data_IF_941746144739
#
_entry.id   IF_941746144739
#
_cell.length_a   1.000
_cell.length_b   1.000
_cell.length_c   1.000
_cell.angle_alpha   90.00
_cell.angle_beta   90.00
_cell.angle_gamma   90.00
#
_symmetry.space_group_name_H-M   'P 1'
#
loop_
_entity.id
_entity.type
_entity.pdbx_description
1 polymer ?
#
# COMPACT_ATOMS: atom_id res chain seq x y z
N UNK A 1 -20.25 -6.72 -8.46
CA UNK A 1 -19.12 -5.99 -8.09
C UNK A 1 -18.20 -5.40 -10.02
N UNK A 2 -17.73 -4.54 -10.09
CA UNK A 2 -17.06 -4.29 -11.25
C UNK A 2 -15.45 -4.50 -11.04
N UNK A 3 -14.98 -5.42 -11.68
CA UNK A 3 -13.51 -5.46 -11.56
C UNK A 3 -12.30 -4.71 -12.08
N UNK A 4 -12.96 -4.42 -13.33
CA UNK A 4 -12.30 -2.91 -13.99
C UNK A 4 -12.36 -2.02 -13.32
N UNK A 5 -13.11 -1.34 -12.66
CA UNK A 5 -13.09 -0.51 -11.59
C UNK A 5 -12.28 -1.00 -10.67
N UNK A 6 -12.56 -2.08 -9.95
CA UNK A 6 -11.28 -2.71 -8.67
C UNK A 6 -9.91 -2.27 -9.16
N UNK A 7 -9.36 -2.88 -10.46
CA UNK A 7 -8.08 -2.90 -10.85
C UNK A 7 -7.42 -1.32 -10.96
N UNK A 8 -8.50 -0.60 -11.80
CA UNK A 8 -8.41 1.01 -11.92
C UNK A 8 -7.43 1.72 -10.42
N UNK A 9 -8.60 1.50 -9.49
CA UNK A 9 -8.31 2.07 -8.54
C UNK A 9 -7.25 1.62 -7.78
N UNK A 10 -6.81 -0.06 -8.20
CA UNK A 10 -5.59 -0.10 -7.61
C UNK A 10 -4.21 -0.03 -8.06
N UNK A 11 -4.43 0.42 -9.70
CA UNK A 11 -3.43 1.00 -10.38
C UNK A 11 -2.86 2.57 -9.41
N UNK A 12 -4.22 3.36 -9.72
CA UNK A 12 -4.09 4.34 -9.06
C UNK A 12 -4.01 4.46 -7.78
N UNK A 13 -3.77 3.85 -6.95
CA UNK A 13 -3.32 3.59 -5.63
C UNK A 13 -1.85 3.09 -5.59
N UNK A 14 -0.77 2.38 -6.73
CA UNK A 14 0.24 1.98 -6.72
C UNK A 14 0.57 3.31 -7.52
N UNK A 15 0.21 4.39 -7.93
CA UNK A 15 0.96 5.71 -8.81
C UNK A 15 1.31 6.28 -7.70
N UNK A 16 -0.01 6.37 -7.01
CA UNK A 16 -0.15 7.53 -6.06
C UNK A 16 1.07 6.78 -4.76
N UNK A 17 0.91 5.87 -4.28
CA UNK A 17 2.11 5.23 -3.62
C UNK A 17 3.50 5.70 -4.16
N UNK A 18 3.92 5.93 -5.22
CA UNK A 18 5.41 6.01 -5.84
C UNK A 18 5.33 7.68 -5.59
N UNK A 19 3.60 8.77 -5.96
CA UNK A 19 4.37 10.24 -5.62
C UNK A 19 4.60 10.30 -3.92
N UNK A 20 4.04 9.71 -2.82
CA UNK A 20 3.87 9.67 -1.68
C UNK A 20 5.29 9.14 -1.07
N UNK A 21 5.66 8.46 -1.82
CA UNK A 21 7.68 7.71 -1.33
C UNK A 21 8.11 9.01 -1.40
N UNK A 22 7.97 10.07 -2.63
CA UNK A 22 9.22 11.16 -2.86
C UNK A 22 9.13 12.50 -1.96
N UNK A 23 8.34 12.48 -0.91
CA UNK A 23 7.72 13.02 0.26
C UNK A 23 7.99 12.21 1.17
N UNK A 24 7.31 11.16 1.75
CA UNK A 24 7.57 10.72 2.83
C UNK A 24 8.07 9.03 2.90
N UNK A 25 9.66 8.71 3.09
CA UNK A 25 10.19 7.95 3.15
C UNK A 25 9.07 6.41 3.46
N UNK A 26 9.56 5.54 3.03
CA UNK A 26 9.32 4.37 3.60
C UNK A 26 9.18 3.76 4.90
N UNK A 27 10.68 4.74 5.83
CA UNK A 27 10.51 4.89 7.01
C UNK A 27 10.01 5.42 8.05
N UNK A 28 9.34 6.35 7.24
CA UNK A 28 8.58 7.26 8.10
C UNK A 28 7.36 6.88 8.77
N UNK A 29 6.54 7.27 9.70
CA UNK A 29 5.32 7.24 10.35
C UNK A 29 4.55 7.73 9.18
N UNK A 30 4.22 8.64 8.51
CA UNK A 30 3.52 9.58 7.87
C UNK A 30 3.11 8.55 6.49
N UNK A 31 3.67 7.90 5.88
CA UNK A 31 3.80 7.08 4.94
C UNK A 31 3.05 5.63 5.50
N UNK A 32 3.41 5.61 6.24
CA UNK A 32 2.63 4.13 6.86
C UNK A 32 1.22 4.70 7.38
N UNK A 33 1.00 5.47 7.86
CA UNK A 33 -0.29 6.02 8.52
C UNK A 33 -1.22 6.43 6.77
N UNK A 34 -0.36 6.95 6.06
CA UNK A 34 -0.96 7.28 5.18
C UNK A 34 -1.69 5.86 4.03
N UNK A 35 -0.70 4.75 3.60
CA UNK A 35 -1.04 3.78 3.40
C UNK A 35 -1.72 2.68 4.18
N UNK A 36 -2.05 2.53 5.12
CA UNK A 36 -3.17 1.63 5.99
C UNK A 36 -4.42 2.32 5.56
N UNK A 37 -4.48 4.11 5.78
CA UNK A 37 -5.50 4.85 5.78
C UNK A 37 -5.96 4.83 4.55
N UNK A 38 -5.55 4.62 3.17
CA UNK A 38 -5.42 4.31 1.65
C UNK A 38 -6.12 2.83 1.35
N UNK A 39 -5.74 2.07 1.64
CA UNK A 39 -5.99 0.81 1.60
C UNK A 39 -7.32 0.32 2.05
N UNK A 40 -7.42 0.87 3.53
CA UNK A 40 -8.90 0.80 4.17
C UNK A 40 -10.00 1.94 3.26
N UNK A 41 -9.80 2.16 3.12
CA UNK A 41 -10.31 3.24 2.02
C UNK A 41 -10.79 2.35 0.48
N UNK A 42 -9.92 2.15 0.07
CA UNK A 42 -10.06 0.83 -1.12
C UNK A 42 -10.90 -0.16 -0.93
N UNK A 43 -10.45 -0.83 0.26
CA UNK A 43 -11.41 -2.04 0.63
C UNK A 43 -12.69 -1.53 0.61
N UNK A 44 -12.90 -0.40 1.20
CA UNK A 44 -14.54 -0.07 1.93
C UNK A 44 -15.50 0.09 0.90
N UNK A 45 -14.64 1.24 -0.23
CA UNK A 45 -15.34 1.58 -1.58
C UNK A 45 -16.03 0.28 -1.82
N UNK A 46 -15.79 -1.18 -1.73
CA UNK A 46 -16.03 -2.28 -2.64
C UNK A 46 -16.50 -3.18 -1.49
N UNK A 47 -17.06 -2.48 -0.46
CA UNK A 47 -17.95 -3.23 0.49
C UNK A 47 -17.39 -4.18 1.41
N UNK A 48 -15.52 -4.30 1.41
CA UNK A 48 -15.36 -4.81 2.27
C UNK A 48 -15.17 -6.38 1.67
N UNK A 49 -15.30 -6.57 -0.14
CA UNK A 49 -15.08 -7.87 -0.59
C UNK A 49 -13.90 -8.66 -0.46
N UNK A 50 -14.33 -9.83 0.05
CA UNK A 50 -12.81 -10.61 0.60
C UNK A 50 -11.63 -10.56 -0.28
N UNK A 51 -11.69 -10.60 -1.74
CA UNK A 51 -10.85 -10.53 -2.21
C UNK A 51 -10.48 -9.24 -2.64
N UNK A 52 -11.13 -8.34 -2.80
CA UNK A 52 -10.24 -7.14 -2.88
C UNK A 52 -9.60 -6.85 -1.59
N UNK A 53 -10.12 -7.54 -0.35
CA UNK A 53 -9.28 -7.32 1.39
C UNK A 53 -7.44 -7.55 0.95
N UNK A 54 -7.94 -8.83 0.21
CA UNK A 54 -6.74 -9.88 0.21
C UNK A 54 -5.69 -8.67 -0.78
N UNK A 55 -6.59 -8.17 -1.91
CA UNK A 55 -5.22 -8.05 -2.47
C UNK A 55 -4.87 -6.27 -2.20
N UNK A 56 -5.64 -5.78 -1.30
CA UNK A 56 -5.10 -4.46 0.02
C UNK A 56 -4.29 -5.15 0.47
N UNK A 57 -4.39 -6.31 1.47
CA UNK A 57 -3.08 -6.97 2.45
C UNK A 57 -1.92 -7.21 1.30
N UNK A 58 -1.81 -7.81 0.32
CA UNK A 58 -0.83 -8.03 -0.96
C UNK A 58 -0.11 -7.13 -0.95
N UNK A 59 -0.83 -5.62 -1.20
CA UNK A 59 0.09 -4.31 -1.41
C UNK A 59 0.37 -3.84 -0.14
N UNK A 60 0.16 -4.00 1.15
CA UNK A 60 0.30 -3.86 2.29
C UNK A 60 2.14 -4.83 2.49
N UNK A 61 1.44 -6.11 2.53
CA UNK A 61 2.63 -6.98 2.80
C UNK A 61 4.20 -6.50 1.99
N UNK A 62 3.31 -6.44 0.90
CA UNK A 62 5.21 -5.86 -0.10
C UNK A 62 5.71 -4.35 0.08
N UNK A 63 5.21 -3.58 0.94
CA UNK A 63 5.43 -2.41 1.73
C UNK A 63 6.49 -2.93 2.70
N UNK A 64 5.59 -4.01 3.72
CA UNK A 64 6.20 -3.84 4.73
C UNK A 64 7.41 -5.37 4.22
N UNK A 65 7.66 -5.95 3.24
CA UNK A 65 8.90 -6.72 3.06
C UNK A 65 9.69 -5.49 2.40
N UNK A 66 9.51 -4.79 1.90
CA UNK A 66 10.26 -3.47 1.19
C UNK A 66 11.22 -2.57 2.62
N UNK A 67 10.46 -2.22 3.80
CA UNK A 67 10.86 -1.41 5.00
C UNK A 67 11.61 -2.63 5.75
N UNK A 68 11.25 -3.82 5.88
CA UNK A 68 12.14 -4.83 6.38
C UNK A 68 13.70 -5.04 6.04
N UNK A 69 13.65 -5.39 4.47
CA UNK A 69 14.39 -5.29 4.01
C UNK A 69 15.61 -3.98 3.88
N UNK A 70 15.11 -2.85 4.24
CA UNK A 70 15.64 -1.65 4.10
C UNK A 70 16.48 -1.62 5.73
N UNK A 71 15.84 -2.13 6.87
CA UNK A 71 16.08 -2.31 8.01
C UNK A 71 17.61 -3.04 8.09
N UNK A 72 16.82 -4.40 7.84
CA UNK A 72 18.45 -5.57 7.50
C UNK A 72 19.47 -4.92 7.14
N UNK A 73 19.53 -4.11 6.17
CA UNK A 73 20.77 -3.71 5.22
C UNK A 73 21.15 -3.01 5.80
N UNK A 74 20.79 -2.11 6.59
CA UNK A 74 21.68 -1.03 7.47
C UNK A 74 22.36 -1.58 8.57
N UNK A 75 22.74 -2.85 8.31
CA UNK A 75 23.63 -3.41 9.79
C UNK A 75 25.15 -3.60 9.13
N UNK A 76 25.13 -3.27 7.90
CA UNK A 76 26.48 -3.44 7.34
C UNK A 76 27.03 -1.71 6.43
N UNK A 77 27.25 -1.27 6.76
CA UNK A 77 27.23 0.07 6.57
C UNK A 77 28.47 1.23 7.65
#
# INVERSE_FOLDING_TARGET
MNWDNVFQDIQKWMAASNEVMRTYPLTSREYWRWLVGSLGHLEQKYNSHPLVVNLCVALFDYQDRNYKKMESGGANG
#
